data_IF_412476060285
#
_entry.id   IF_412476060285
#
_cell.length_a   1.000
_cell.length_b   1.000
_cell.length_c   1.000
_cell.angle_alpha   90.00
_cell.angle_beta   90.00
_cell.angle_gamma   90.00
#
_symmetry.space_group_name_H-M   'P 1'
#
loop_
_entity.id
_entity.type
_entity.pdbx_description
1 polymer ?
#
# COMPACT_ATOMS: atom_id res chain seq x y z
N UNK A 1 -21.20 50.92 -20.83
CA UNK A 1 -22.32 49.51 -20.41
C UNK A 1 -22.05 48.05 -21.04
N UNK A 2 -22.11 48.07 -22.63
CA UNK A 2 -21.82 47.14 -23.36
C UNK A 2 -20.55 46.12 -23.15
N UNK A 3 -19.55 46.60 -23.05
CA UNK A 3 -17.91 46.18 -23.56
C UNK A 3 -18.37 45.04 -21.82
N UNK A 4 -18.39 45.71 -20.76
CA UNK A 4 -18.17 44.80 -19.35
C UNK A 4 -19.20 43.57 -19.24
N UNK A 5 -20.20 43.91 -19.84
CA UNK A 5 -21.48 42.67 -20.23
C UNK A 5 -20.67 41.93 -20.80
N UNK A 6 -19.98 41.82 -21.87
CA UNK A 6 -19.39 40.52 -23.01
C UNK A 6 -18.23 40.43 -22.36
N UNK A 7 -17.73 40.77 -21.24
CA UNK A 7 -16.46 40.12 -20.64
C UNK A 7 -17.13 39.54 -19.45
N UNK A 8 -17.82 39.67 -18.39
CA UNK A 8 -18.48 39.00 -17.08
C UNK A 8 -18.91 37.55 -17.68
N UNK A 9 -19.85 37.47 -19.22
CA UNK A 9 -20.13 36.63 -20.23
C UNK A 9 -18.62 35.31 -19.92
N UNK A 10 -18.36 36.08 -21.52
CA UNK A 10 -16.65 34.87 -21.06
C UNK A 10 -16.17 34.66 -19.90
N UNK A 11 -16.11 35.31 -18.82
CA UNK A 11 -15.66 34.83 -18.03
C UNK A 11 -16.42 33.67 -16.74
N UNK A 12 -17.67 33.80 -16.88
CA UNK A 12 -18.70 33.07 -16.30
C UNK A 12 -18.70 31.76 -16.42
N UNK A 13 -18.75 31.92 -18.37
CA UNK A 13 -18.92 30.64 -19.25
C UNK A 13 -17.27 29.84 -18.93
N UNK A 14 -16.07 30.49 -19.14
CA UNK A 14 -15.08 29.63 -18.30
C UNK A 14 -15.06 29.27 -17.34
N UNK A 15 -15.50 29.73 -16.07
CA UNK A 15 -15.87 29.26 -14.45
C UNK A 15 -16.86 28.22 -14.81
N UNK A 16 -17.56 28.25 -15.41
CA UNK A 16 -19.11 27.08 -15.27
C UNK A 16 -18.04 25.45 -15.89
N UNK A 17 -17.53 25.78 -17.57
CA UNK A 17 -16.71 25.25 -18.34
C UNK A 17 -15.98 24.03 -17.16
N UNK A 18 -14.80 25.11 -16.43
CA UNK A 18 -13.30 24.78 -15.42
C UNK A 18 -14.08 23.52 -14.26
N UNK A 19 -15.32 24.59 -13.77
CA UNK A 19 -16.58 23.80 -12.40
C UNK A 19 -16.72 22.52 -12.90
N UNK A 20 -17.36 22.26 -14.85
CA UNK A 20 -17.69 21.21 -14.79
C UNK A 20 -16.58 20.07 -14.95
N UNK A 21 -15.27 20.24 -15.59
CA UNK A 21 -14.47 19.40 -15.77
C UNK A 21 -13.69 19.01 -14.49
N UNK A 22 -13.67 19.93 -13.85
CA UNK A 22 -13.19 19.19 -12.55
C UNK A 22 -13.88 18.62 -11.48
N UNK A 23 -15.63 19.02 -11.68
CA UNK A 23 -16.32 17.98 -10.93
C UNK A 23 -16.57 16.56 -11.54
N UNK A 24 -16.30 16.28 -12.82
CA UNK A 24 -16.37 15.20 -13.64
C UNK A 24 -15.13 14.40 -13.86
N UNK A 25 -14.20 15.29 -13.57
CA UNK A 25 -12.85 14.20 -13.41
C UNK A 25 -12.84 13.42 -11.97
N UNK A 26 -12.88 14.70 -10.49
CA UNK A 26 -13.22 13.96 -9.68
C UNK A 26 -14.74 12.78 -9.35
N UNK A 27 -15.58 13.07 -9.84
CA UNK A 27 -16.07 12.24 -9.92
C UNK A 27 -15.94 11.01 -10.51
N UNK A 28 -15.25 10.61 -11.69
CA UNK A 28 -14.49 9.52 -12.49
C UNK A 28 -13.84 9.11 -12.28
N UNK A 29 -12.89 10.07 -10.88
CA UNK A 29 -11.84 9.26 -10.41
C UNK A 29 -12.29 8.82 -9.06
N UNK A 30 -13.38 8.89 -8.29
CA UNK A 30 -14.02 8.24 -7.29
C UNK A 30 -14.40 6.84 -7.66
N UNK A 31 -15.52 7.18 -8.66
CA UNK A 31 -16.06 5.69 -8.86
C UNK A 31 -15.17 5.09 -9.74
N UNK A 32 -14.14 5.59 -10.54
CA UNK A 32 -12.93 4.10 -10.95
C UNK A 32 -12.59 3.98 -9.83
N UNK A 33 -11.55 4.49 -8.92
CA UNK A 33 -11.21 3.83 -7.71
C UNK A 33 -12.12 3.39 -7.11
N UNK A 34 -13.67 3.14 -6.73
CA UNK A 34 -14.29 2.42 -6.44
C UNK A 34 -14.10 1.13 -6.66
N UNK A 35 -14.86 1.19 -8.15
CA UNK A 35 -15.27 0.46 -9.20
C UNK A 35 -13.77 -0.71 -9.22
N UNK A 36 -12.40 0.04 -9.29
CA UNK A 36 -11.32 -0.71 -9.38
C UNK A 36 -11.46 -1.60 -8.33
N UNK A 37 -11.31 -1.27 -6.88
CA UNK A 37 -11.84 -2.45 -6.11
C UNK A 37 -12.26 -3.27 -5.25
N UNK A 38 -13.93 -2.92 -5.66
CA UNK A 38 -15.09 -3.32 -6.21
C UNK A 38 -14.81 -4.87 -7.10
N UNK A 39 -14.04 -4.55 -8.50
CA UNK A 39 -13.73 -5.86 -9.54
C UNK A 39 -12.39 -6.46 -9.26
N UNK A 40 -11.21 -6.00 -8.27
CA UNK A 40 -10.30 -6.46 -7.68
C UNK A 40 -10.96 -7.68 -6.70
N UNK A 41 -11.80 -7.42 -5.43
CA UNK A 41 -12.08 -7.73 -4.61
C UNK A 41 -13.14 -8.79 -5.11
N UNK A 42 -14.44 -9.11 -6.26
CA UNK A 42 -15.26 -9.73 -7.08
C UNK A 42 -14.24 -10.52 -7.42
N UNK A 43 -13.54 -10.48 -8.32
CA UNK A 43 -12.13 -11.40 -9.26
C UNK A 43 -11.81 -12.47 -8.06
N UNK A 44 -11.73 -11.89 -6.97
CA UNK A 44 -10.94 -12.62 -6.20
C UNK A 44 -8.94 -12.76 -5.71
N UNK A 45 -8.86 -11.73 -6.56
CA UNK A 45 -7.64 -11.83 -6.99
C UNK A 45 -6.92 -11.70 -5.20
N UNK A 46 -7.30 -11.12 -4.31
CA UNK A 46 -6.53 -11.38 -2.77
C UNK A 46 -6.75 -12.63 -2.58
N UNK A 47 -7.14 -13.03 -2.71
CA UNK A 47 -7.77 -15.37 -2.25
C UNK A 47 -6.86 -15.98 -2.58
N UNK A 48 -6.59 -15.64 -3.82
CA UNK A 48 -5.90 -16.59 -4.96
C UNK A 48 -4.51 -16.57 -5.06
N UNK A 49 -4.39 -15.28 -4.24
CA UNK A 49 -2.70 -15.40 -3.91
C UNK A 49 -1.94 -15.80 -2.67
N UNK A 50 -3.00 -15.97 -1.53
CA UNK A 50 -2.55 -16.36 -0.40
C UNK A 50 -2.44 -18.20 -0.42
N UNK A 51 -3.06 -19.29 -0.96
CA UNK A 51 -2.76 -20.35 -1.04
C UNK A 51 -2.20 -20.47 -2.45
N UNK A 52 -1.38 -19.89 -2.73
CA UNK A 52 -0.60 -20.43 -3.92
C UNK A 52 0.77 -21.09 -3.04
N UNK A 53 0.58 -22.35 -3.28
CA UNK A 53 1.99 -23.44 -2.67
C UNK A 53 3.48 -22.53 -4.05
N UNK A 54 4.04 -22.36 -2.94
CA UNK A 54 5.61 -22.12 -3.88
C UNK A 54 6.37 -23.20 -3.95
N UNK A 55 6.23 -23.72 -5.32
CA UNK A 55 7.11 -24.49 -5.48
C UNK A 55 8.64 -24.34 -5.37
N UNK A 56 8.91 -24.46 -4.56
CA UNK A 56 10.23 -24.42 -4.07
C UNK A 56 11.59 -25.27 -4.18
N UNK A 57 12.17 -25.43 -5.23
CA UNK A 57 13.37 -26.62 -5.13
C UNK A 57 14.17 -26.74 -4.11
N UNK A 58 14.58 -27.69 -3.34
CA UNK A 58 15.18 -27.81 -2.02
C UNK A 58 16.33 -27.28 -2.36
N UNK A 59 17.16 -26.38 -1.87
CA UNK A 59 18.68 -25.53 -1.97
C UNK A 59 19.04 -27.23 -2.00
N UNK A 60 20.35 -27.45 -3.06
CA UNK A 60 21.29 -28.47 -2.68
C UNK A 60 22.50 -27.59 -2.05
N UNK A 61 22.68 -26.64 -1.46
CA UNK A 61 23.84 -25.72 -0.86
C UNK A 61 23.63 -25.16 0.55
N UNK A 62 24.15 -25.43 1.84
CA UNK A 62 23.70 -24.76 3.09
C UNK A 62 23.25 -23.43 3.25
N UNK A 63 24.04 -22.55 2.32
CA UNK A 63 24.14 -21.09 2.47
C UNK A 63 23.14 -20.47 1.13
N UNK A 64 22.05 -21.31 0.76
CA UNK A 64 21.95 -20.47 -0.83
C UNK A 64 19.74 -20.44 0.14
N UNK A 65 19.79 -19.14 0.68
CA UNK A 65 18.44 -19.07 0.74
C UNK A 65 17.37 -18.63 -0.31
N UNK A 66 16.16 -19.32 -0.10
CA UNK A 66 15.17 -18.90 -1.45
C UNK A 66 14.48 -17.62 -0.79
N UNK A 67 14.36 -16.82 -0.13
CA UNK A 67 14.09 -15.41 0.21
C UNK A 67 15.10 -14.83 0.98
N UNK A 68 15.45 -13.57 0.30
CA UNK A 68 16.02 -12.13 1.45
C UNK A 68 15.42 -11.63 1.79
N UNK A 69 14.94 -11.39 3.23
CA UNK A 69 13.85 -10.37 3.84
C UNK A 69 14.46 -9.48 4.35
N UNK A 70 14.72 -7.93 3.67
CA UNK A 70 15.62 -6.96 4.44
C UNK A 70 14.48 -5.85 5.12
N UNK A 71 15.15 -6.02 6.60
CA UNK A 71 14.37 -5.62 7.64
C UNK A 71 13.55 -6.33 8.93
N UNK A 72 13.42 -6.00 9.77
CA UNK A 72 13.09 -7.08 10.82
C UNK A 72 11.65 -6.26 11.72
N UNK A 73 11.10 -5.39 10.91
CA UNK A 73 9.52 -4.12 11.09
C UNK A 73 8.77 -5.24 11.00
N UNK A 74 7.43 -4.58 11.16
CA UNK A 74 6.44 -5.73 11.35
C UNK A 74 5.68 -6.54 9.84
N UNK A 75 6.17 -5.97 8.84
CA UNK A 75 6.18 -6.19 7.40
C UNK A 75 7.17 -7.45 7.22
N UNK A 76 8.60 -7.38 7.86
CA UNK A 76 9.65 -8.25 7.48
C UNK A 76 9.11 -9.61 8.27
N UNK A 77 9.01 -9.06 9.31
CA UNK A 77 8.24 -10.31 10.14
C UNK A 77 6.94 -10.89 9.96
N UNK A 78 6.00 -10.28 9.45
CA UNK A 78 5.05 -11.06 8.65
C UNK A 78 5.11 -11.31 7.61
N UNK A 79 5.93 -11.45 6.98
CA UNK A 79 6.67 -11.83 5.52
C UNK A 79 7.37 -13.61 6.16
N UNK A 80 8.08 -13.50 6.95
CA UNK A 80 9.07 -14.46 7.75
C UNK A 80 7.73 -15.44 8.50
N UNK A 81 6.81 -15.08 8.70
CA UNK A 81 5.56 -15.52 9.35
C UNK A 81 4.69 -16.18 8.06
N UNK A 82 4.86 -15.75 7.14
CA UNK A 82 3.70 -16.25 6.31
C UNK A 82 4.63 -17.36 5.27
N UNK A 83 6.18 -17.22 5.25
CA UNK A 83 6.75 -18.16 4.59
C UNK A 83 6.86 -19.19 5.22
N UNK A 84 7.30 -19.13 6.29
CA UNK A 84 7.09 -20.59 7.73
C UNK A 84 5.75 -20.58 7.24
N UNK A 85 4.38 -20.41 7.62
CA UNK A 85 3.17 -21.16 7.40
C UNK A 85 3.13 -21.86 5.92
N UNK A 86 3.55 -21.23 5.24
CA UNK A 86 3.58 -21.53 3.36
C UNK A 86 4.43 -23.06 3.53
N UNK A 87 5.54 -23.68 4.50
CA UNK A 87 6.48 -24.80 4.52
C UNK A 87 7.36 -24.01 4.26
N UNK A 88 7.85 -22.71 3.94
CA UNK A 88 9.42 -22.17 3.42
C UNK A 88 10.25 -21.57 4.46
N UNK A 89 10.95 -22.48 4.81
CA UNK A 89 11.90 -22.16 6.70
C UNK A 89 13.87 -21.69 5.48
N UNK A 90 13.80 -21.59 4.51
CA UNK A 90 15.10 -21.44 3.89
C UNK A 90 14.98 -20.00 3.41
N UNK A 91 15.22 -19.13 4.26
CA UNK A 91 14.87 -18.02 3.96
C UNK A 91 15.82 -16.72 5.53
N UNK A 92 16.70 -16.11 5.16
CA UNK A 92 17.28 -15.13 5.76
C UNK A 92 16.77 -13.87 6.01
N UNK A 93 16.28 -12.77 7.24
CA UNK A 93 15.82 -11.75 7.61
C UNK A 93 17.58 -10.83 8.19
N UNK A 94 17.52 -10.08 7.38
CA UNK A 94 18.82 -9.17 7.96
C UNK A 94 18.04 -8.18 8.13
N UNK A 95 18.75 -7.11 9.59
CA UNK A 95 18.31 -5.66 10.16
C UNK A 95 19.74 -5.40 10.00
N UNK A 96 19.20 -4.01 10.20
CA UNK A 96 20.70 -2.95 10.10
C UNK A 96 20.78 -2.79 11.51
N UNK A 97 19.64 -2.54 12.23
CA UNK A 97 19.78 -2.44 13.83
C UNK A 97 20.31 -3.41 14.63
N UNK A 98 20.85 -3.29 15.81
CA UNK A 98 21.19 -4.49 17.04
C UNK A 98 19.70 -5.30 17.55
N UNK A 99 18.32 -4.35 17.41
CA UNK A 99 17.60 -5.61 17.92
C UNK A 99 15.92 -5.45 16.47
N UNK A 100 15.24 -6.01 16.86
CA UNK A 100 14.17 -6.01 15.90
C UNK A 100 13.09 -4.71 16.09
N UNK A 101 12.47 -4.70 15.12
CA UNK A 101 10.84 -3.41 15.72
C UNK A 101 10.96 -2.44 14.75
N UNK A 102 12.28 -2.30 13.80
CA UNK A 102 11.69 -1.31 12.47
C UNK A 102 12.12 -0.16 12.91
N UNK A 103 10.51 0.43 12.40
CA UNK A 103 10.60 2.42 12.79
C UNK A 103 10.05 2.38 14.33
N UNK A 104 10.09 1.31 15.00
CA UNK A 104 9.42 1.28 16.74
C UNK A 104 10.81 0.86 17.26
N UNK A 105 12.22 0.67 16.81
CA UNK A 105 13.44 0.18 17.47
C UNK A 105 14.21 1.75 17.03
N UNK A 106 14.47 2.21 15.71
CA UNK A 106 14.67 3.66 15.19
C UNK A 106 14.17 5.18 15.77
N UNK A 107 12.99 4.59 16.03
CA UNK A 107 12.54 5.94 16.74
C UNK A 107 12.43 5.79 18.10
N UNK A 108 13.04 6.69 18.96
CA UNK A 108 13.02 6.65 20.14
C UNK A 108 12.62 8.28 20.64
N UNK A 109 11.99 9.35 21.63
CA UNK A 109 11.97 10.15 21.49
C UNK A 109 10.70 10.28 22.59
N UNK A 110 10.71 11.36 23.29
CA UNK A 110 9.25 11.57 24.57
C UNK A 110 8.14 11.96 23.69
N UNK A 111 7.26 11.40 23.98
CA UNK A 111 5.61 11.10 23.35
C UNK A 111 5.60 10.62 21.83
N UNK A 112 6.31 9.62 21.47
CA UNK A 112 6.22 8.27 20.33
C UNK A 112 5.45 7.50 20.16
N UNK A 113 4.33 7.53 19.38
CA UNK A 113 3.15 6.96 19.51
C UNK A 113 2.49 6.69 17.92
N UNK A 114 1.76 5.51 17.99
CA UNK A 114 0.58 5.72 16.43
C UNK A 114 -0.32 6.73 16.68
N UNK A 115 -0.79 7.44 15.13
CA UNK A 115 -1.27 8.08 15.39
C UNK A 115 -3.30 7.06 15.19
N UNK A 116 -2.78 5.76 14.76
CA UNK A 116 -3.80 4.44 14.35
C UNK A 116 -4.22 4.15 15.97
N UNK A 117 -5.03 3.85 16.36
CA UNK A 117 -5.99 3.12 17.77
C UNK A 117 -4.59 1.69 17.99
N UNK A 118 -4.40 1.20 19.06
CA UNK A 118 -3.90 0.81 19.03
C UNK A 118 -4.27 -0.97 18.61
N UNK A 119 -5.56 -0.97 18.30
CA UNK A 119 -6.05 -2.02 18.14
C UNK A 119 -6.21 -2.60 16.77
N UNK A 120 -5.60 -1.65 15.99
CA UNK A 120 -5.93 -1.36 14.66
C UNK A 120 -4.66 -1.65 14.12
N UNK A 121 -3.60 -1.39 14.79
CA UNK A 121 -2.15 -1.00 14.34
C UNK A 121 -1.20 -2.37 14.65
N UNK A 122 -1.35 -3.88 15.50
CA UNK A 122 -1.13 -4.76 16.45
C UNK A 122 -2.04 -6.24 15.49
#
# INVERSE_FOLDING_TARGET
>A
MEGTIWSTFWILLLLSVTYIVMTFTVIMGFIGHFLYWLVFDLCGFGKQRANRKLHVKPSQKEDEYYALIIGSGFSGLGMAIKLKELGTENFIVIERHGHVGGTWYANKYPGCACDVPSNLYS
#
